data_IF_694660276144
#
_entry.id   IF_694660276144
#
_cell.length_a   1.000
_cell.length_b   1.000
_cell.length_c   1.000
_cell.angle_alpha   90.00
_cell.angle_beta   90.00
_cell.angle_gamma   90.00
#
_symmetry.space_group_name_H-M   'P 1'
#
loop_
_entity.id
_entity.type
_entity.pdbx_description
1 polymer ?
#
# COMPACT_ATOMS: atom_id res chain seq x y z
N UNK A 1 -1.55 -13.36 -14.60
CA UNK A 1 -1.38 -12.13 -13.83
C UNK A 1 -2.99 -12.93 -12.81
N UNK A 2 -2.68 -12.38 -11.66
CA UNK A 2 -3.62 -12.64 -10.63
C UNK A 2 -5.00 -11.84 -11.05
N UNK A 3 -6.19 -12.73 -10.20
CA UNK A 3 -7.36 -11.89 -10.49
C UNK A 3 -7.80 -10.79 -9.75
N UNK A 4 -8.42 -10.03 -9.86
CA UNK A 4 -8.86 -8.15 -9.06
C UNK A 4 -9.32 -8.96 -7.64
N UNK A 5 -9.83 -10.02 -7.12
CA UNK A 5 -10.55 -9.94 -5.90
C UNK A 5 -9.66 -10.71 -5.04
N UNK A 6 -8.57 -11.55 -5.83
CA UNK A 6 -7.33 -12.71 -4.88
C UNK A 6 -6.19 -11.62 -5.38
N UNK A 7 -6.11 -10.69 -5.19
CA UNK A 7 -5.05 -9.37 -5.33
C UNK A 7 -5.88 -8.68 -3.88
N UNK A 8 -7.36 -8.83 -3.79
CA UNK A 8 -7.97 -7.47 -2.61
C UNK A 8 -7.96 -8.79 -1.56
N UNK A 9 -7.88 -9.98 -1.31
CA UNK A 9 -7.96 -10.59 -0.46
C UNK A 9 -6.66 -10.94 0.43
N UNK A 10 -5.27 -11.22 -1.03
CA UNK A 10 -4.06 -10.34 -0.37
C UNK A 10 -3.55 -9.82 0.35
N UNK A 11 -3.97 -8.42 -0.16
CA UNK A 11 -3.68 -7.22 0.74
C UNK A 11 -5.07 -7.16 2.28
N UNK A 12 -5.49 -7.58 2.08
CA UNK A 12 -6.51 -8.10 3.15
C UNK A 12 -6.25 -8.95 4.09
N UNK A 13 -5.39 -10.11 3.91
CA UNK A 13 -4.64 -10.95 4.69
C UNK A 13 -3.47 -10.41 5.22
N UNK A 14 -2.53 -10.17 4.35
CA UNK A 14 -1.21 -9.06 4.80
C UNK A 14 -1.65 -8.25 5.41
N UNK A 15 -2.05 -7.24 5.53
CA UNK A 15 -2.69 -6.58 6.29
C UNK A 15 -1.85 -4.70 6.04
N UNK A 16 -0.99 -5.35 5.31
CA UNK A 16 0.84 -4.36 5.00
C UNK A 16 0.64 -4.12 3.35
N UNK A 17 0.62 -3.10 2.88
CA UNK A 17 1.47 -2.68 2.09
C UNK A 17 2.53 -1.48 1.76
N UNK A 18 4.06 -1.78 2.16
CA UNK A 18 5.00 -1.33 1.91
C UNK A 18 5.11 -0.14 1.04
N UNK A 19 5.17 0.75 1.19
CA UNK A 19 5.54 2.02 -0.05
C UNK A 19 6.96 2.24 0.14
N UNK A 20 7.50 1.62 -1.24
CA UNK A 20 8.58 1.41 -1.48
C UNK A 20 9.50 3.46 -2.18
N UNK A 21 9.94 4.18 -1.89
CA UNK A 21 10.46 5.57 -2.03
C UNK A 21 11.77 5.03 -2.11
N UNK A 22 12.73 5.28 -3.41
CA UNK A 22 14.11 5.07 -3.59
C UNK A 22 14.62 6.06 -4.06
N UNK A 23 16.21 6.13 -4.03
CA UNK A 23 16.63 7.10 -5.26
C UNK A 23 17.41 6.47 -6.22
N UNK A 24 17.34 5.02 -6.24
CA UNK A 24 17.83 4.50 -7.75
C UNK A 24 16.70 3.05 -7.50
N UNK A 25 16.69 2.69 -9.01
CA UNK A 25 16.30 1.43 -9.51
C UNK A 25 16.62 0.31 -8.64
N UNK A 26 17.99 0.68 -8.03
CA UNK A 26 18.92 -0.99 -7.38
C UNK A 26 18.29 -0.56 -6.27
N UNK A 27 18.06 0.51 -4.95
CA UNK A 27 17.68 0.24 -3.86
C UNK A 27 16.18 -0.03 -3.96
N UNK A 28 15.38 0.49 -4.89
CA UNK A 28 13.78 -0.07 -4.81
C UNK A 28 13.97 -1.61 -5.24
N UNK A 29 14.54 -1.99 -5.58
CA UNK A 29 14.92 -3.50 -5.77
C UNK A 29 15.05 -4.29 -4.86
N UNK A 30 16.23 -3.79 -4.13
CA UNK A 30 16.62 -4.32 -2.46
C UNK A 30 15.63 -4.17 -1.82
N UNK A 31 14.89 -2.83 -1.99
CA UNK A 31 13.49 -2.57 -0.92
C UNK A 31 12.64 -4.02 -1.35
N UNK A 32 12.05 -4.17 -2.17
CA UNK A 32 11.37 -4.79 -2.76
C UNK A 32 11.94 -6.45 -1.93
N UNK A 33 12.87 -7.04 -1.93
CA UNK A 33 13.62 -8.28 -1.56
C UNK A 33 13.31 -8.38 -0.38
N UNK A 34 13.82 -6.94 0.40
CA UNK A 34 13.90 -7.02 1.86
C UNK A 34 12.48 -7.22 2.40
N UNK A 35 11.46 -6.49 2.12
CA UNK A 35 10.04 -6.88 2.77
C UNK A 35 10.05 -8.43 2.44
N UNK A 36 9.60 -8.87 1.54
CA UNK A 36 9.25 -10.02 1.37
C UNK A 36 9.95 -11.01 1.65
N UNK A 37 11.15 -10.88 2.04
CA UNK A 37 12.01 -11.43 3.51
C UNK A 37 11.39 -11.40 4.15
N UNK A 38 11.14 -10.43 4.83
CA UNK A 38 10.74 -10.09 6.31
C UNK A 38 9.13 -10.44 6.21
N UNK A 39 8.48 -10.72 5.20
CA UNK A 39 7.30 -11.50 5.68
C UNK A 39 6.22 -11.29 4.78
N UNK A 40 6.58 -9.88 4.00
CA UNK A 40 5.68 -9.00 3.52
C UNK A 40 5.63 -8.88 1.78
N UNK A 41 4.77 -10.27 0.89
CA UNK A 41 4.89 -10.69 -0.33
C UNK A 41 4.15 -9.57 -1.10
N UNK A 42 3.97 -8.11 -0.81
CA UNK A 42 3.40 -7.27 -1.08
C UNK A 42 4.01 -5.94 -1.32
N UNK A 43 4.52 -5.27 -2.48
CA UNK A 43 5.13 -3.90 -2.76
C UNK A 43 4.74 -3.15 -3.51
N UNK A 44 4.18 -1.62 -3.22
CA UNK A 44 4.21 -0.77 -3.68
C UNK A 44 5.67 0.45 -4.28
N UNK A 45 5.88 0.10 -5.63
CA UNK A 45 6.95 0.94 -6.20
C UNK A 45 6.12 1.98 -6.40
N UNK A 46 6.55 3.31 -5.83
CA UNK A 46 6.42 4.88 -6.35
C UNK A 46 6.76 5.65 -7.66
N UNK A 47 6.07 5.88 -8.15
CA UNK A 47 6.66 6.48 -9.49
C UNK A 47 7.37 7.77 -9.19
N UNK A 48 7.80 8.21 -7.61
CA UNK A 48 9.28 8.91 -7.53
C UNK A 48 10.13 7.99 -7.53
N UNK A 49 10.43 6.58 -7.91
CA UNK A 49 11.74 6.13 -7.99
C UNK A 49 12.09 6.31 -9.26
N UNK A 50 13.08 6.50 -9.44
CA UNK A 50 13.90 6.88 -10.88
C UNK A 50 13.87 5.50 -11.81
N UNK A 51 13.14 5.39 -12.95
CA UNK A 51 13.27 4.29 -13.59
C UNK A 51 11.97 3.05 -13.06
N UNK A 52 11.16 3.39 -12.11
CA UNK A 52 9.97 2.79 -11.35
C UNK A 52 9.27 1.73 -12.18
N UNK A 53 8.94 2.16 -13.20
CA UNK A 53 8.25 1.55 -14.70
C UNK A 53 8.99 0.34 -14.72
N UNK A 54 10.16 0.50 -15.09
CA UNK A 54 11.30 -0.34 -15.71
C UNK A 54 11.52 -1.72 -14.14
N UNK A 55 11.61 -1.08 -12.79
CA UNK A 55 11.47 -1.60 -11.80
C UNK A 55 10.19 -2.56 -11.43
N UNK A 56 9.20 -2.06 -11.97
CA UNK A 56 7.60 -2.85 -11.68
C UNK A 56 7.83 -4.21 -12.94
N UNK A 57 8.53 -3.80 -14.20
CA UNK A 57 8.41 -4.82 -15.38
C UNK A 57 9.53 -5.75 -14.73
N UNK A 58 10.75 -5.58 -13.98
CA UNK A 58 11.77 -6.85 -13.41
C UNK A 58 10.93 -7.51 -12.31
N UNK A 59 10.47 -7.23 -11.72
CA UNK A 59 9.64 -7.70 -10.25
C UNK A 59 8.81 -8.51 -11.04
N UNK A 60 7.83 -7.99 -11.50
CA UNK A 60 6.72 -8.69 -11.89
C UNK A 60 6.94 -9.78 -13.07
N UNK A 61 8.38 -9.46 -13.80
CA UNK A 61 8.63 -10.66 -14.51
C UNK A 61 9.81 -11.69 -13.46
N UNK A 62 9.99 -11.56 -12.59
CA UNK A 62 11.22 -12.24 -11.76
C UNK A 62 10.34 -12.83 -10.77
N UNK A 63 9.41 -12.51 -10.19
CA UNK A 63 8.20 -13.27 -9.62
C UNK A 63 6.80 -13.46 -9.78
N UNK A 64 6.39 -14.73 -9.57
CA UNK A 64 4.76 -15.21 -9.78
C UNK A 64 4.33 -14.16 -8.91
N UNK A 65 3.00 -13.59 -8.60
CA UNK A 65 2.09 -12.88 -8.25
C UNK A 65 1.79 -13.62 -6.70
N UNK A 66 2.30 -14.77 -6.42
CA UNK A 66 1.83 -15.07 -5.31
C UNK A 66 2.72 -15.18 -4.62
N UNK A 67 3.96 -15.07 -5.39
CA UNK A 67 5.53 -14.91 -4.44
C UNK A 67 5.41 -13.66 -3.92
N UNK A 68 5.38 -12.38 -4.70
CA UNK A 68 5.53 -10.98 -4.90
C UNK A 68 4.14 -10.44 -5.48
N UNK A 69 3.24 -9.79 -4.72
CA UNK A 69 2.25 -8.95 -5.59
C UNK A 69 2.85 -7.53 -5.38
N UNK A 70 3.46 -7.08 -7.16
CA UNK A 70 3.98 -5.36 -7.36
C UNK A 70 2.69 -4.70 -7.89
N UNK A 71 2.40 -3.72 -6.97
CA UNK A 71 1.80 -2.80 -7.30
C UNK A 71 2.56 -1.69 -7.94
N UNK A 72 2.15 -0.45 -8.27
CA UNK A 72 2.50 1.28 -8.69
C UNK A 72 2.13 1.91 -7.94
N UNK A 73 2.21 2.73 -6.98
CA UNK A 73 2.44 3.86 -6.49
C UNK A 73 2.66 5.06 -6.87
N UNK A 74 1.90 6.36 -6.28
CA UNK A 74 2.16 7.67 -6.85
C UNK A 74 1.76 7.96 -8.39
N UNK A 75 0.39 7.26 -8.81
CA UNK A 75 -0.16 7.03 -9.70
C UNK A 75 -0.67 8.59 -9.84
N UNK A 76 -0.68 9.73 -10.89
CA UNK A 76 -1.01 10.84 -10.68
C UNK A 76 -2.13 10.84 -12.03
N UNK A 77 -2.53 10.38 -12.85
CA UNK A 77 -3.05 10.37 -13.71
C UNK A 77 -3.51 9.21 -15.12
N UNK A 78 -4.00 8.90 -15.77
CA UNK A 78 -4.38 7.46 -16.19
C UNK A 78 -3.32 7.22 -16.99
N UNK A 79 -2.09 7.71 -18.17
CA UNK A 79 -1.14 7.72 -18.78
C UNK A 79 -0.50 6.96 -17.92
N UNK A 80 0.05 7.15 -16.19
CA UNK A 80 0.95 6.86 -15.60
C UNK A 80 0.35 5.62 -15.06
N UNK A 81 -0.89 5.26 -14.90
CA UNK A 81 -1.73 4.21 -14.65
C UNK A 81 -1.49 3.39 -15.41
N UNK A 82 -2.14 3.59 -17.19
CA UNK A 82 -1.69 2.65 -17.71
C UNK A 82 -0.05 1.96 -18.11
N UNK A 83 0.42 2.84 -18.16
CA UNK A 83 2.59 2.23 -18.09
C UNK A 83 2.99 1.66 -17.14
N UNK A 84 2.14 1.81 -15.90
CA UNK A 84 2.15 0.90 -14.94
C UNK A 84 2.08 -0.47 -15.55
N UNK A 85 0.64 -0.81 -15.43
CA UNK A 85 -0.37 -1.98 -15.73
C UNK A 85 0.26 -2.33 -17.02
N UNK A 86 0.98 -2.09 -18.03
CA UNK A 86 1.44 -2.51 -19.46
C UNK A 86 3.15 -3.20 -18.61
N UNK A 87 4.15 -2.46 -17.49
CA UNK A 87 4.82 -2.73 -16.92
C UNK A 87 4.28 -4.74 -16.02
N UNK A 88 3.16 -4.87 -15.87
CA UNK A 88 2.51 -6.08 -14.96
C UNK A 88 2.41 -5.46 -13.61
N UNK A 89 2.53 -4.50 -12.82
CA UNK A 89 1.77 -3.88 -11.68
C UNK A 89 0.08 -4.74 -11.85
N UNK A 90 -0.14 -5.15 -10.60
CA UNK A 90 -1.03 -5.86 -10.28
C UNK A 90 -2.19 -4.94 -9.80
N UNK A 91 -1.80 -4.45 -8.67
CA UNK A 91 -2.77 -3.06 -8.21
C UNK A 91 -2.30 -1.62 -8.40
N UNK A 92 -2.96 -0.80 -8.16
CA UNK A 92 -2.61 0.44 -8.38
C UNK A 92 -2.38 1.31 -7.07
N UNK A 93 -1.95 2.75 -6.50
CA UNK A 93 -2.00 3.58 -5.57
C UNK A 93 -1.96 5.11 -6.04
N UNK A 94 -2.79 5.91 -5.94
CA UNK A 94 -2.61 7.43 -6.21
C UNK A 94 -2.44 7.91 -4.51
N UNK A 95 -1.98 9.38 -4.40
CA UNK A 95 -1.99 9.87 -3.20
C UNK A 95 -3.35 10.68 -3.06
N UNK A 96 -3.74 10.85 -4.25
CA UNK A 96 -5.24 11.83 -4.40
C UNK A 96 -6.33 11.16 -5.47
N UNK A 97 -7.39 11.65 -5.32
CA UNK A 97 -8.62 11.11 -6.00
C UNK A 97 -8.86 11.87 -7.28
N UNK A 98 -8.45 10.76 -8.20
CA UNK A 98 -8.70 11.16 -9.94
C UNK A 98 -9.51 10.19 -10.43
N UNK A 99 -11.00 10.60 -10.75
CA UNK A 99 -12.10 9.42 -11.17
C UNK A 99 -11.54 8.75 -12.55
N UNK A 100 -11.04 9.80 -13.21
CA UNK A 100 -10.46 8.89 -14.60
C UNK A 100 -8.91 8.06 -14.22
N UNK A 101 -8.14 8.09 -13.59
CA UNK A 101 -7.59 7.12 -13.19
C UNK A 101 -8.32 5.80 -12.31
N UNK A 102 -8.92 5.68 -11.59
CA UNK A 102 -10.41 5.14 -11.13
C UNK A 102 -10.86 4.34 -12.03
N UNK A 103 -11.58 4.87 -13.18
CA UNK A 103 -11.83 4.30 -14.50
C UNK A 103 -11.30 3.24 -15.17
N UNK A 104 -10.18 4.14 -15.86
CA UNK A 104 -9.02 3.13 -16.14
C UNK A 104 -9.32 1.68 -15.29
N UNK A 105 -8.67 2.02 -13.97
CA UNK A 105 -8.75 1.03 -13.28
C UNK A 105 -9.20 0.00 -13.72
N UNK A 106 -10.77 0.49 -13.30
CA UNK A 106 -12.01 -0.70 -13.28
C UNK A 106 -11.74 -1.29 -14.61
N UNK A 107 -11.61 -0.79 -15.90
CA UNK A 107 -11.71 -0.77 -17.26
C UNK A 107 -10.83 -2.03 -17.58
N UNK A 108 -9.42 -1.93 -17.12
CA UNK A 108 -8.53 -3.31 -16.85
C UNK A 108 -8.74 -3.71 -15.62
N UNK A 109 -9.72 -3.86 -15.29
CA UNK A 109 -10.35 -4.77 -14.44
C UNK A 109 -9.15 -5.29 -12.94
N UNK A 110 -8.69 -4.01 -12.77
CA UNK A 110 -7.22 -3.59 -11.79
C UNK A 110 -7.87 -3.43 -10.62
N UNK A 111 -6.85 -3.83 -9.33
CA UNK A 111 -7.31 -2.73 -8.04
C UNK A 111 -6.71 -1.74 -8.05
N UNK A 112 -7.36 -0.80 -7.13
CA UNK A 112 -6.67 0.58 -7.37
C UNK A 112 -7.15 1.24 -5.53
N UNK A 113 -6.09 1.70 -5.24
CA UNK A 113 -6.44 2.23 -4.00
C UNK A 113 -6.30 3.91 -4.05
N UNK A 114 -7.30 4.38 -4.47
CA UNK A 114 -7.70 6.12 -4.73
C UNK A 114 -7.19 7.06 -3.36
N UNK A 115 -6.62 7.95 -3.41
CA UNK A 115 -5.84 8.76 -2.30
C UNK A 115 -7.03 9.41 -2.02
N UNK A 116 -7.24 9.49 -0.68
CA UNK A 116 -8.33 10.59 -0.27
C UNK A 116 -7.70 11.32 0.70
N UNK A 117 -8.35 12.41 1.95
CA UNK A 117 -8.15 12.99 3.40
C UNK A 117 -9.45 13.06 3.86
N UNK A 118 -10.51 13.84 3.18
CA UNK A 118 -11.43 14.31 3.38
C UNK A 118 -12.87 13.74 3.28
N UNK A 119 -13.89 13.32 4.87
CA UNK A 119 -14.90 12.52 4.31
C UNK A 119 -15.46 12.69 2.82
N UNK A 120 -15.71 13.76 2.67
CA UNK A 120 -15.87 14.24 1.00
C UNK A 120 -15.25 13.29 -0.08
N UNK A 121 -13.70 13.37 0.08
CA UNK A 121 -12.93 12.76 -1.29
C UNK A 121 -13.03 11.34 -0.75
N UNK A 122 -13.50 11.02 0.63
CA UNK A 122 -13.32 9.47 0.72
C UNK A 122 -14.51 8.50 0.32
N UNK A 123 -15.83 9.37 0.23
CA UNK A 123 -17.04 9.00 -0.47
C UNK A 123 -16.67 9.24 -2.03
N UNK A 124 -16.37 9.79 -2.57
CA UNK A 124 -16.23 10.11 -3.94
C UNK A 124 -15.44 9.41 -4.63
N UNK A 125 -14.23 8.62 -3.78
CA UNK A 125 -13.12 7.99 -4.13
C UNK A 125 -14.08 6.65 -3.96
N UNK A 126 -14.69 6.09 -2.89
CA UNK A 126 -15.26 4.87 -2.96
C UNK A 126 -16.89 5.00 -4.23
N UNK A 127 -17.43 5.74 -4.24
CA UNK A 127 -18.28 6.04 -5.13
C UNK A 127 -18.30 5.82 -6.31
N UNK A 128 -16.47 6.33 -6.67
CA UNK A 128 -16.10 6.06 -8.18
C UNK A 128 -15.79 4.50 -8.40
N UNK A 129 -16.00 3.55 -7.70
CA UNK A 129 -15.38 2.20 -7.60
C UNK A 129 -13.95 1.79 -7.27
N UNK A 130 -13.18 2.95 -6.53
CA UNK A 130 -12.32 2.47 -5.44
C UNK A 130 -12.32 1.29 -4.92
N UNK A 131 -11.58 0.38 -4.96
CA UNK A 131 -11.56 -1.14 -3.80
C UNK A 131 -10.76 -0.95 -2.76
N UNK A 132 -10.28 0.01 -2.29
CA UNK A 132 -9.70 0.37 -1.09
C UNK A 132 -9.57 2.20 -0.90
N UNK A 133 -9.97 2.79 -0.11
CA UNK A 133 -9.62 4.42 -0.07
C UNK A 133 -8.20 4.41 0.91
N UNK A 134 -7.03 5.04 0.33
CA UNK A 134 -5.80 5.20 0.65
C UNK A 134 -6.15 7.22 2.08
N UNK A 135 -6.61 7.06 2.98
CA UNK A 135 -6.27 7.71 3.80
C UNK A 135 -4.72 8.49 3.91
N UNK A 136 -4.33 10.19 3.45
CA UNK A 136 -3.26 10.38 3.23
C UNK A 136 -2.88 11.77 2.88
N UNK A 137 -2.47 12.41 4.03
CA UNK A 137 -1.32 12.37 5.28
C UNK A 137 -1.84 11.73 6.79
N UNK A 138 -2.36 10.71 7.62
CA UNK A 138 -3.20 10.19 7.93
C UNK A 138 -2.85 10.71 9.37
N UNK A 139 -1.34 10.79 9.72
CA UNK A 139 -0.83 11.15 10.58
C UNK A 139 -0.88 12.36 10.79
N UNK A 140 -0.71 13.76 9.94
CA UNK A 140 -1.20 14.90 9.65
C UNK A 140 -2.35 15.25 10.63
N UNK A 141 -3.09 14.24 10.21
CA UNK A 141 -4.33 14.74 10.80
C UNK A 141 -5.27 14.09 11.91
N UNK A 142 -4.73 13.94 12.78
CA UNK A 142 -4.91 13.02 13.94
C UNK A 142 -5.09 11.61 14.00
N UNK A 143 -4.20 10.94 13.00
CA UNK A 143 -3.42 9.59 12.90
C UNK A 143 -4.67 8.30 13.29
N UNK A 144 -5.16 7.63 14.31
CA UNK A 144 -5.94 6.61 14.32
C UNK A 144 -6.96 7.16 14.81
N UNK A 145 -7.47 7.79 15.43
CA UNK A 145 -8.44 8.96 16.17
C UNK A 145 -8.93 9.35 14.65
N UNK A 146 -8.75 10.08 13.73
CA UNK A 146 -8.82 10.55 12.73
C UNK A 146 -9.66 9.18 11.49
N UNK A 147 -8.68 8.22 11.61
CA UNK A 147 -9.33 6.81 11.20
C UNK A 147 -10.89 6.21 11.79
N UNK A 148 -11.03 6.60 13.30
CA UNK A 148 -11.88 6.19 13.95
C UNK A 148 -13.08 6.80 13.41
N UNK A 149 -12.46 8.24 13.32
CA UNK A 149 -13.72 9.21 13.67
C UNK A 149 -14.56 8.72 11.72
N UNK A 150 -13.74 8.42 10.91
CA UNK A 150 -14.12 8.52 9.14
C UNK A 150 -15.36 7.45 9.46
N UNK A 151 -14.62 6.11 10.21
CA UNK A 151 -15.02 4.74 10.25
C UNK A 151 -16.56 4.73 10.53
N UNK A 152 -17.16 6.29 11.53
CA UNK A 152 -18.36 5.94 11.85
C UNK A 152 -19.52 6.20 10.64
N UNK A 153 -19.59 7.08 10.75
CA UNK A 153 -20.72 7.34 9.15
C UNK A 153 -20.08 6.38 8.16
N UNK A 154 -18.82 6.00 8.16
CA UNK A 154 -18.31 5.07 6.84
C UNK A 154 -17.91 3.59 6.99
N UNK A 155 -18.52 2.87 7.72
CA UNK A 155 -18.62 1.42 7.98
C UNK A 155 -17.65 0.67 7.46
N UNK A 156 -19.01 0.59 5.85
CA UNK A 156 -17.83 -0.40 5.03
C UNK A 156 -17.03 0.18 3.38
N UNK A 157 -16.20 1.68 4.30
CA UNK A 157 -15.06 1.64 3.20
C UNK A 157 -14.14 1.18 3.89
N UNK A 158 -13.09 0.12 3.06
CA UNK A 158 -12.09 -0.39 3.45
C UNK A 158 -10.62 0.66 3.09
N UNK A 159 -10.66 1.57 4.44
CA UNK A 159 -9.53 2.65 4.69
C UNK A 159 -8.30 2.26 4.35
N UNK A 160 -7.19 2.64 4.12
CA UNK A 160 -5.78 2.15 4.34
C UNK A 160 -4.85 3.87 4.79
N UNK A 161 -4.59 3.68 5.91
CA UNK A 161 -4.02 4.86 6.47
C UNK A 161 -2.81 4.40 6.13
N UNK A 162 -1.89 5.86 5.68
CA UNK A 162 -0.36 6.44 5.05
C UNK A 162 -0.18 7.37 5.72
N UNK A 163 1.03 7.32 6.01
CA UNK A 163 2.02 8.63 6.59
C UNK A 163 1.38 8.36 7.98
N UNK A 164 2.52 8.65 9.12
CA UNK A 164 2.12 8.89 10.16
C UNK A 164 2.12 7.12 11.00
N UNK A 165 2.35 5.60 9.70
CA UNK A 165 2.21 4.65 10.92
C UNK A 165 3.21 3.83 10.61
N UNK A 166 3.90 4.21 12.27
CA UNK A 166 4.87 3.62 12.77
C UNK A 166 4.78 2.08 13.67
N UNK A 167 5.28 2.02 14.37
CA UNK A 167 5.33 0.58 14.97
C UNK A 167 4.54 0.93 16.63
N UNK A 168 4.48 2.38 16.73
CA UNK A 168 3.53 2.25 18.23
C UNK A 168 2.20 2.43 17.94
N UNK A 169 1.71 3.34 16.35
CA UNK A 169 0.72 3.56 15.87
C UNK A 169 -0.31 2.45 15.04
N UNK A 170 0.40 1.52 14.64
CA UNK A 170 0.20 0.08 13.46
C UNK A 170 -0.93 -0.29 14.02
N UNK A 171 -0.78 -0.86 15.41
CA UNK A 171 -2.08 -1.98 16.48
C UNK A 171 -3.29 -0.61 16.55
N UNK A 172 -3.14 0.81 16.72
CA UNK A 172 -3.91 1.61 17.41
C UNK A 172 -4.37 2.04 15.64
N UNK A 173 -4.08 1.87 14.80
CA UNK A 173 -4.62 2.39 13.21
C UNK A 173 -5.82 1.10 12.77
N UNK A 174 -5.31 -0.04 13.58
CA UNK A 174 -5.52 -1.45 13.30
C UNK A 174 -7.08 -1.28 14.10
N UNK A 175 -7.04 -1.13 15.12
CA UNK A 175 -8.08 -1.25 15.92
C UNK A 175 -9.20 0.31 15.41
N UNK A 176 -8.55 1.39 15.54
CA UNK A 176 -9.71 2.03 14.39
C UNK A 176 -10.21 1.72 13.52
N UNK A 177 -10.20 1.00 13.01
CA UNK A 177 -10.92 0.51 11.88
C UNK A 177 -10.43 0.07 10.11
N UNK A 178 -8.94 0.26 10.70
CA UNK A 178 -8.17 0.15 9.03
C UNK A 178 -8.29 -1.13 8.73
N UNK A 179 -8.28 -1.43 7.51
CA UNK A 179 -8.47 -2.69 6.29
C UNK A 179 -6.62 -3.04 6.12
N UNK A 180 -6.19 -1.97 5.75
CA UNK A 180 -4.39 -2.46 5.89
C UNK A 180 -3.87 -1.19 6.12
N UNK A 181 -2.37 -1.25 6.31
CA UNK A 181 -1.56 -0.29 6.33
C UNK A 181 -0.59 -0.35 5.52
N UNK A 182 -0.26 1.25 5.15
CA UNK A 182 0.35 1.69 4.07
C UNK A 182 1.69 2.24 5.18
N UNK A 183 3.12 1.77 4.71
CA UNK A 183 4.05 1.77 5.31
C UNK A 183 4.69 2.31 4.28
N UNK A 184 5.21 3.59 4.91
CA UNK A 184 6.87 3.93 3.60
C UNK A 184 8.08 3.84 4.86
N UNK A 185 9.41 5.13 4.79
CA UNK A 185 9.74 5.30 5.51
C UNK A 185 10.26 4.58 6.86
N UNK A 186 9.32 4.27 7.46
CA UNK A 186 9.30 3.38 8.65
C UNK A 186 9.86 1.97 8.92
N UNK A 187 9.28 1.69 7.42
CA UNK A 187 9.81 0.15 6.81
C UNK A 187 10.89 -0.10 6.58
N UNK A 188 10.76 0.93 4.85
CA UNK A 188 11.77 0.99 4.22
C UNK A 188 12.72 2.14 4.46
N UNK A 189 13.27 2.33 5.31
CA UNK A 189 14.42 3.50 6.11
C UNK A 189 15.20 4.17 4.77
N UNK A 190 14.92 5.19 4.27
CA UNK A 190 16.38 5.34 3.22
C UNK A 190 17.69 5.32 3.95
N UNK A 191 17.99 5.38 4.98
CA UNK A 191 19.32 5.25 6.07
C UNK A 191 19.39 3.80 5.37
N UNK A 192 18.75 3.33 5.76
CA UNK A 192 18.72 1.73 5.39
C UNK A 192 19.64 1.37 3.98
N UNK A 193 19.03 1.53 3.13
CA UNK A 193 18.90 1.73 1.72
C UNK A 193 19.90 2.07 1.33
N UNK A 194 20.73 3.43 1.64
CA UNK A 194 21.75 4.06 1.71
C UNK A 194 23.08 3.02 1.66
N UNK A 195 22.85 2.36 3.28
CA UNK A 195 24.14 2.15 3.82
C UNK A 195 24.02 0.66 3.52
N UNK A 196 23.48 0.04 2.61
CA UNK A 196 23.28 -1.60 2.07
C UNK A 196 22.39 -2.27 3.39
N UNK A 197 22.18 -1.48 4.36
CA UNK A 197 21.77 -2.47 5.82
C UNK A 197 20.37 -2.99 5.52
N UNK A 198 20.71 -4.15 4.23
CA UNK A 198 19.14 -4.82 4.06
C UNK A 198 18.06 -5.69 5.04
N UNK A 199 19.16 -6.13 6.21
CA UNK A 199 18.62 -6.63 7.56
C UNK A 199 17.52 -6.16 8.31
N UNK A 200 18.04 -4.83 8.56
CA UNK A 200 17.34 -3.99 10.16
C UNK A 200 15.70 -3.58 8.40
N UNK A 201 15.69 -3.48 7.59
CA UNK A 201 14.37 -3.93 6.50
C UNK A 201 13.71 -5.06 6.70
N UNK A 202 14.37 -6.33 6.85
CA UNK A 202 13.79 -7.60 7.12
C UNK A 202 13.07 -7.59 8.05
N UNK A 203 13.90 -7.15 9.26
CA UNK A 203 13.55 -6.81 10.80
C UNK A 203 12.16 -6.19 10.79
N UNK A 204 11.92 -4.69 10.48
CA UNK A 204 11.17 -4.29 10.69
C UNK A 204 9.97 -4.93 10.11
N UNK A 205 10.69 -5.38 8.68
CA UNK A 205 8.94 -6.44 8.27
C UNK A 205 8.30 -7.10 9.47
N UNK A 206 9.30 -8.36 9.84
CA UNK A 206 8.72 -8.65 10.65
C UNK A 206 8.16 -8.89 11.81
N UNK A 207 8.64 -7.39 12.52
CA UNK A 207 8.04 -7.17 13.42
C UNK A 207 6.81 -6.32 13.08
N UNK A 208 6.21 -5.40 11.80
CA UNK A 208 4.72 -4.97 11.70
C UNK A 208 4.03 -6.17 11.33
N UNK A 209 4.70 -7.43 10.41
CA UNK A 209 3.90 -8.58 10.19
C UNK A 209 3.51 -9.11 11.67
N UNK A 210 4.13 -8.73 13.12
CA UNK A 210 4.03 -9.45 14.78
C UNK A 210 2.42 -8.98 14.89
N UNK A 211 3.08 -7.64 14.86
CA UNK A 211 1.65 -6.43 15.14
C UNK A 211 0.40 -6.52 14.48
N UNK A 212 0.47 -6.84 13.42
CA UNK A 212 -0.55 -7.03 12.13
C UNK A 212 -1.09 -8.37 12.83
N UNK A 213 -0.67 -9.69 12.84
CA UNK A 213 -1.15 -10.95 13.43
C UNK A 213 -1.73 -10.60 14.62
N UNK A 214 -0.91 -9.98 15.78
CA UNK A 214 -1.32 -9.90 17.28
C UNK A 214 -2.73 -8.92 17.35
N UNK A 215 -2.84 -7.90 17.04
CA UNK A 215 -3.94 -6.96 16.55
C UNK A 215 -5.01 -7.73 16.41
N UNK A 216 -4.74 -8.77 15.15
CA UNK A 216 -6.43 -9.16 14.45
C UNK A 216 -6.23 -10.46 15.45
N UNK A 217 -5.61 -10.88 16.42
CA UNK A 217 -5.88 -12.30 16.97
C UNK A 217 -6.83 -11.21 18.31
N UNK A 218 -6.45 -10.78 18.73
CA UNK A 218 -7.48 -9.83 19.55
C UNK A 218 -8.82 -9.67 19.16
N UNK A 219 -8.83 -9.33 17.97
CA UNK A 219 -10.84 -8.83 17.42
C UNK A 219 -11.37 -10.05 17.56
N UNK A 220 -10.44 -10.81 17.01
CA UNK A 220 -11.36 -12.30 17.27
C UNK A 220 -11.73 -13.06 18.28
N UNK A 221 -11.32 -12.34 19.55
CA UNK A 221 -11.25 -13.26 20.43
C UNK A 221 -12.25 -12.23 21.55
N UNK A 222 -12.75 -11.01 21.09
CA UNK A 222 -13.21 -10.20 21.88
C UNK A 222 -15.17 -10.02 21.46
#
# INVERSE_FOLDING_TARGET
>A
MMDKNAVRERILSVGIVPVVRASSSAEARTAAEAVCKGGIPIVEITMTVPGAVEVIRELAKHYAPDQLLVGAGTVLNPEQAQRCLDAGAQFLVSPGFNPKTVALAAAERRLIMAGALTPTEVISAWEAGSDFVKVFPAGNVGGPKYIKALKGPLPDVPLIPTGGVNLQTAAEFLEAGAAALGIGGELVHPGHLKSGNTEAIVDAARTFVAIVKETRAKKTSA
#
